data_IF_733301533937
#
_entry.id   IF_733301533937
#
_cell.length_a   1.000
_cell.length_b   1.000
_cell.length_c   1.000
_cell.angle_alpha   90.00
_cell.angle_beta   90.00
_cell.angle_gamma   90.00
#
_symmetry.space_group_name_H-M   'P 1'
#
loop_
_entity.id
_entity.type
_entity.pdbx_description
1 polymer ?
#
# COMPACT_ATOMS: atom_id res chain seq x y z
N UNK A 1 -18.90 17.78 18.15
CA UNK A 1 -18.17 16.70 17.35
C UNK A 1 -16.62 16.85 17.83
N UNK A 2 -15.92 15.86 18.33
CA UNK A 2 -14.66 15.41 18.33
C UNK A 2 -14.05 14.79 17.23
N UNK A 3 -12.95 15.86 16.85
CA UNK A 3 -12.27 15.39 15.38
C UNK A 3 -12.18 14.36 15.34
N UNK A 4 -11.85 13.40 16.15
CA UNK A 4 -11.28 11.55 15.66
C UNK A 4 -12.59 11.07 15.45
N UNK A 5 -13.91 11.68 15.35
CA UNK A 5 -14.68 10.88 15.03
C UNK A 5 -15.65 11.35 14.00
N UNK A 6 -14.77 12.36 13.39
CA UNK A 6 -14.78 12.54 11.82
C UNK A 6 -14.69 11.61 11.07
N UNK A 7 -16.08 11.07 10.27
CA UNK A 7 -15.76 10.20 8.52
C UNK A 7 -14.73 10.32 8.13
N UNK A 8 -14.06 11.76 7.76
CA UNK A 8 -12.98 11.99 6.70
C UNK A 8 -12.04 12.34 7.76
N UNK A 9 -11.88 12.47 8.72
CA UNK A 9 -10.14 12.50 9.56
C UNK A 9 -10.26 10.74 9.45
N UNK A 10 -11.42 9.98 9.88
CA UNK A 10 -10.97 8.52 9.57
C UNK A 10 -10.27 8.05 8.37
N UNK A 11 -11.06 8.46 7.58
CA UNK A 11 -10.69 8.16 6.11
C UNK A 11 -9.26 8.72 5.57
N UNK A 12 -8.89 9.44 5.81
CA UNK A 12 -7.63 10.07 5.71
C UNK A 12 -6.21 9.26 6.73
N UNK A 13 -6.66 8.88 8.08
CA UNK A 13 -5.99 8.31 8.47
C UNK A 13 -5.92 7.06 7.97
N UNK A 14 -7.01 6.47 7.97
CA UNK A 14 -6.59 5.28 7.13
C UNK A 14 -5.81 5.24 5.77
N UNK A 15 -5.89 6.06 5.04
CA UNK A 15 -5.15 6.08 3.95
C UNK A 15 -3.68 6.48 3.65
N UNK A 16 -3.26 7.18 5.10
CA UNK A 16 -2.02 7.46 5.49
C UNK A 16 -0.82 5.98 5.76
N UNK A 17 -2.10 5.39 6.41
CA UNK A 17 -1.43 3.58 7.26
C UNK A 17 -1.58 2.67 5.90
N UNK A 18 -1.82 2.80 4.91
CA UNK A 18 -2.23 2.03 3.58
C UNK A 18 -1.16 2.64 2.86
N UNK A 19 -0.56 3.90 2.72
CA UNK A 19 0.71 4.18 2.35
C UNK A 19 2.00 3.92 2.59
N UNK A 20 1.95 3.99 3.90
CA UNK A 20 2.91 3.83 4.90
C UNK A 20 3.05 2.39 4.47
N UNK A 21 2.08 1.17 4.81
CA UNK A 21 2.39 -0.31 4.39
C UNK A 21 2.75 -0.54 3.05
N UNK A 22 2.39 0.06 2.13
CA UNK A 22 2.74 0.22 0.49
C UNK A 22 4.09 0.64 0.54
N UNK A 23 4.78 1.45 0.86
CA UNK A 23 6.20 1.68 0.65
C UNK A 23 6.59 1.08 1.52
N UNK A 24 6.43 0.13 2.39
CA UNK A 24 7.28 -0.64 3.49
C UNK A 24 7.64 -2.05 2.24
N UNK A 25 6.50 -2.37 1.89
CA UNK A 25 6.08 -3.56 0.86
C UNK A 25 6.65 -3.53 -0.63
N UNK A 26 6.69 -2.74 -1.10
CA UNK A 26 7.49 -1.55 -2.42
C UNK A 26 9.28 -1.67 -2.28
N UNK A 27 9.74 -1.24 -0.41
CA UNK A 27 10.98 -1.38 -0.56
C UNK A 27 11.62 -3.02 -0.04
N UNK A 28 10.66 -3.69 0.24
CA UNK A 28 11.11 -5.00 0.67
C UNK A 28 10.84 -6.19 -0.90
N UNK A 29 10.44 -5.64 -1.49
CA UNK A 29 10.44 -6.09 -3.11
C UNK A 29 11.59 -5.22 -3.77
N UNK A 30 11.36 -4.11 -3.83
CA UNK A 30 12.81 -3.54 -4.21
C UNK A 30 14.22 -4.46 -3.68
N UNK A 31 14.24 -4.52 -2.70
CA UNK A 31 15.93 -5.23 -2.13
C UNK A 31 15.26 -6.67 -2.88
N UNK A 32 14.40 -7.42 -2.41
CA UNK A 32 14.56 -8.84 -3.17
C UNK A 32 14.62 -8.71 -5.10
N UNK A 33 14.18 -7.59 -5.70
CA UNK A 33 14.81 -7.64 -7.23
C UNK A 33 15.66 -6.81 -7.61
N UNK A 34 17.02 -6.28 -6.63
CA UNK A 34 17.98 -5.92 -6.78
C UNK A 34 18.53 -7.42 -6.74
N UNK A 35 18.51 -8.01 -5.39
CA UNK A 35 18.96 -9.74 -5.05
C UNK A 35 18.82 -10.61 -6.47
N UNK A 36 17.71 -10.35 -6.87
CA UNK A 36 16.90 -11.71 -8.20
C UNK A 36 17.46 -11.20 -9.28
N UNK A 37 17.75 -10.14 -9.57
CA UNK A 37 18.56 -9.36 -10.83
C UNK A 37 19.72 -10.20 -11.08
N UNK A 38 20.51 -11.30 -9.90
CA UNK A 38 21.53 -12.29 -10.28
C UNK A 38 20.53 -13.53 -10.26
N UNK A 39 19.23 -13.90 -10.29
CA UNK A 39 18.41 -15.18 -10.26
C UNK A 39 17.78 -15.32 -11.61
N UNK A 40 17.68 -16.39 -11.85
CA UNK A 40 16.87 -16.49 -13.20
C UNK A 40 15.02 -16.66 -12.79
N UNK A 41 14.73 -16.66 -11.42
CA UNK A 41 13.62 -16.70 -11.07
C UNK A 41 12.65 -16.08 -11.54
N UNK A 42 11.39 -16.21 -12.07
CA UNK A 42 10.55 -14.73 -12.52
C UNK A 42 10.09 -13.78 -11.04
N UNK A 43 10.44 -12.93 -11.41
CA UNK A 43 10.63 -11.66 -10.69
C UNK A 43 8.90 -11.08 -9.82
N UNK A 44 7.86 -11.45 -10.63
CA UNK A 44 6.73 -11.48 -10.28
C UNK A 44 5.92 -12.72 -8.99
N UNK A 45 6.64 -13.77 -8.91
CA UNK A 45 6.07 -14.47 -8.35
C UNK A 45 6.98 -15.11 -6.85
N UNK A 46 7.47 -13.62 -7.00
CA UNK A 46 7.79 -13.81 -5.13
C UNK A 46 6.57 -13.53 -4.27
N UNK A 47 6.93 -14.17 -2.82
CA UNK A 47 6.08 -13.46 -1.60
C UNK A 47 6.06 -12.13 -1.64
N UNK A 48 7.15 -11.36 -1.80
CA UNK A 48 7.09 -10.39 -1.94
C UNK A 48 6.47 -9.45 -2.86
N UNK A 49 6.70 -9.86 -4.45
CA UNK A 49 5.98 -8.91 -5.30
C UNK A 49 4.45 -9.49 -5.33
N UNK A 50 3.77 -10.55 -4.18
CA UNK A 50 2.47 -10.65 -4.43
C UNK A 50 2.43 -9.41 -3.78
N UNK A 51 2.82 -9.52 -2.27
CA UNK A 51 2.13 -8.34 -1.11
C UNK A 51 2.52 -7.25 -1.49
N UNK A 52 3.31 -6.42 -2.10
CA UNK A 52 3.23 -5.44 -2.82
C UNK A 52 2.04 -5.60 -4.03
N UNK A 53 1.87 -5.99 -4.71
CA UNK A 53 0.56 -5.94 -5.45
C UNK A 53 -0.24 -5.81 -4.49
N UNK A 54 -0.46 -6.70 -3.80
CA UNK A 54 -1.66 -6.39 -2.90
C UNK A 54 -1.77 -4.99 -2.00
N UNK A 55 -1.16 -4.64 -1.35
CA UNK A 55 -0.62 -3.40 -0.73
C UNK A 55 -0.92 -2.05 -1.94
N UNK A 56 -0.58 -2.14 -2.57
CA UNK A 56 -0.96 -1.50 -4.18
C UNK A 56 -2.37 -1.40 -4.28
N UNK A 57 -3.13 -2.40 -4.39
CA UNK A 57 -4.68 -2.29 -4.57
C UNK A 57 -5.50 -2.26 -3.22
N UNK A 58 -4.87 -2.60 -2.25
CA UNK A 58 -5.55 -2.02 -0.47
C UNK A 58 -5.63 -0.80 -0.29
N UNK A 59 -4.16 0.08 -1.05
CA UNK A 59 -4.00 1.76 -1.03
C UNK A 59 -4.97 2.18 -1.82
N UNK A 60 -5.17 2.01 -3.35
CA UNK A 60 -6.14 2.22 -3.96
C UNK A 60 -7.24 2.30 -3.86
N UNK A 61 -7.45 1.39 -3.15
CA UNK A 61 -9.26 1.35 -2.54
C UNK A 61 -8.99 2.90 -1.43
N UNK A 62 -8.38 2.78 -0.44
CA UNK A 62 -8.17 3.76 0.57
C UNK A 62 -8.19 5.21 0.16
N UNK A 63 -8.21 5.54 -1.09
CA UNK A 63 -7.84 6.75 -1.79
C UNK A 63 -8.91 6.78 -2.16
N UNK A 64 -9.67 5.72 -2.77
CA UNK A 64 -10.88 6.09 -3.65
C UNK A 64 -12.30 6.82 -2.13
N UNK A 65 -11.80 5.62 -1.22
CA UNK A 65 -12.78 6.30 -0.04
C UNK A 65 -12.54 7.19 0.08
N UNK A 66 -11.36 7.76 0.84
CA UNK A 66 -11.05 9.20 0.98
C UNK A 66 -11.54 10.09 -0.05
N UNK A 67 -11.61 10.14 -1.27
CA UNK A 67 -11.69 10.90 -2.41
C UNK A 67 -13.37 11.30 -1.99
N UNK A 68 -14.45 9.74 -2.01
CA UNK A 68 -15.78 9.54 -1.81
C UNK A 68 -16.81 10.71 -0.28
N UNK A 69 -15.54 10.79 0.72
CA UNK A 69 -16.20 11.38 2.11
C UNK A 69 -15.47 12.39 2.21
N UNK A 70 -14.71 12.62 0.78
CA UNK A 70 -14.25 14.34 1.13
C UNK A 70 -14.99 15.36 -0.12
N UNK A 71 -15.92 15.15 -0.85
CA UNK A 71 -17.27 15.26 -1.13
C UNK A 71 -17.93 15.15 -0.65
#
# INVERSE_FOLDING_TARGET
MHPDNDPRYIAADHAIREAERFIQRARAWMVRYEKDSQSSWPRLNTREGGAMDRASLDLSEALVKLRKRGQ
#
